data_IF_801840478810
#
_entry.id   IF_801840478810
#
_cell.length_a   1.000
_cell.length_b   1.000
_cell.length_c   1.000
_cell.angle_alpha   90.00
_cell.angle_beta   90.00
_cell.angle_gamma   90.00
#
_symmetry.space_group_name_H-M   'P 1'
#
loop_
_entity.id
_entity.type
_entity.pdbx_description
1 polymer ?
#
# COMPACT_ATOMS: atom_id res chain seq x y z
N UNK A 1 22.14 59.20 13.27
CA UNK A 1 20.91 60.00 13.72
C UNK A 1 19.96 60.70 12.80
N UNK A 2 18.59 59.84 12.63
CA UNK A 2 17.30 60.13 12.50
C UNK A 2 16.51 59.21 11.92
N UNK A 3 15.35 58.93 12.42
CA UNK A 3 14.70 58.05 12.14
C UNK A 3 13.38 58.51 11.15
N UNK A 4 12.40 57.65 10.54
CA UNK A 4 10.71 57.45 10.64
C UNK A 4 10.40 57.50 9.33
N UNK A 5 9.90 56.99 9.21
CA UNK A 5 8.24 57.05 8.79
C UNK A 5 7.84 56.85 7.24
N UNK A 6 7.29 55.80 7.23
CA UNK A 6 6.46 55.40 6.18
C UNK A 6 5.59 56.51 5.90
N UNK A 7 4.53 56.59 4.88
CA UNK A 7 3.37 56.76 4.76
C UNK A 7 2.89 55.46 3.93
N UNK A 8 1.86 55.16 4.77
CA UNK A 8 0.71 54.02 4.61
C UNK A 8 -0.25 54.77 3.86
N UNK A 9 -0.29 54.21 2.67
CA UNK A 9 -1.98 54.71 1.36
C UNK A 9 -1.37 53.79 0.55
N UNK A 10 -2.19 52.37 1.11
CA UNK A 10 -4.00 51.96 1.47
C UNK A 10 -4.73 52.78 0.14
N UNK A 11 -5.23 51.98 -0.11
CA UNK A 11 -6.55 52.36 -1.35
C UNK A 11 -6.39 52.86 -2.71
N UNK A 12 -6.11 51.60 -3.74
CA UNK A 12 -7.51 51.41 -4.93
C UNK A 12 -7.05 50.70 -5.85
N UNK A 13 -7.01 49.04 -6.14
CA UNK A 13 -6.52 48.99 -7.44
C UNK A 13 -6.77 47.43 -7.35
N UNK A 14 -7.76 46.72 -6.77
CA UNK A 14 -8.06 45.70 -7.03
C UNK A 14 -9.07 45.35 -8.49
N UNK A 15 -9.01 44.54 -9.71
CA UNK A 15 -8.53 43.23 -9.33
C UNK A 15 -7.63 42.88 -10.46
N UNK A 16 -6.59 41.76 -10.61
CA UNK A 16 -7.92 40.25 -10.99
C UNK A 16 -6.59 39.01 -11.40
N UNK A 17 -6.75 37.98 -11.17
CA UNK A 17 -6.56 36.56 -11.69
C UNK A 17 -5.19 36.12 -11.62
N UNK A 18 -5.37 35.09 -10.90
CA UNK A 18 -5.14 33.64 -10.89
C UNK A 18 -3.59 33.58 -11.85
N UNK A 19 -2.46 32.88 -10.92
CA UNK A 19 -1.80 32.00 -11.09
C UNK A 19 -1.09 30.57 -10.36
N UNK A 20 -2.60 29.89 -10.05
CA UNK A 20 -2.41 28.96 -9.28
C UNK A 20 -1.22 28.01 -9.12
N UNK A 21 0.10 28.36 -8.99
CA UNK A 21 1.32 27.51 -8.97
C UNK A 21 1.01 26.36 -8.59
N UNK A 22 0.91 25.62 -9.94
CA UNK A 22 0.77 23.96 -9.75
C UNK A 22 1.75 23.69 -8.52
N UNK A 23 1.37 23.18 -7.34
CA UNK A 23 2.38 21.90 -6.62
C UNK A 23 2.60 21.29 -7.28
N UNK A 24 3.61 20.63 -7.73
CA UNK A 24 3.99 19.64 -8.53
C UNK A 24 3.78 18.49 -7.15
N UNK A 25 2.73 17.82 -7.81
CA UNK A 25 2.22 16.29 -7.52
C UNK A 25 3.31 15.95 -8.10
N UNK A 26 4.70 15.74 -7.38
CA UNK A 26 5.14 14.19 -7.45
C UNK A 26 4.53 13.29 -7.68
N UNK A 27 3.78 12.86 -8.87
CA UNK A 27 3.56 11.15 -8.59
C UNK A 27 4.40 10.33 -7.63
N UNK A 28 3.82 10.30 -6.48
CA UNK A 28 4.63 8.97 -5.95
C UNK A 28 4.93 8.06 -6.83
N UNK A 29 6.01 7.63 -7.17
CA UNK A 29 6.71 6.27 -7.85
C UNK A 29 6.13 5.28 -7.33
N UNK A 30 4.63 4.77 -7.47
CA UNK A 30 4.24 3.62 -6.70
C UNK A 30 4.85 2.51 -6.63
N UNK A 31 5.80 2.18 -6.37
CA UNK A 31 6.83 1.06 -6.25
C UNK A 31 5.87 -0.11 -6.04
N UNK A 32 4.87 -0.58 -6.24
CA UNK A 32 4.36 -1.15 -6.07
C UNK A 32 5.01 -2.80 -5.48
N UNK A 33 5.15 -2.30 -4.45
CA UNK A 33 5.64 -3.24 -3.48
C UNK A 33 4.73 -4.30 -3.01
N UNK A 34 5.00 -5.17 -4.16
CA UNK A 34 4.69 -6.52 -4.25
C UNK A 34 4.66 -7.10 -2.76
N UNK A 35 3.55 -6.64 -1.91
CA UNK A 35 3.05 -7.28 -0.68
C UNK A 35 3.33 -8.61 -0.77
N UNK A 36 4.13 -9.28 -0.03
CA UNK A 36 4.88 -10.50 0.57
C UNK A 36 3.57 -11.18 0.13
N UNK A 37 3.58 -12.13 -0.37
CA UNK A 37 2.13 -12.81 -0.59
C UNK A 37 3.00 -14.46 0.51
N UNK A 38 1.93 -14.86 1.12
CA UNK A 38 2.07 -16.22 1.72
C UNK A 38 1.02 -16.99 1.44
N UNK A 39 1.33 -18.08 1.17
CA UNK A 39 0.39 -19.37 0.33
C UNK A 39 0.37 -20.50 1.40
N UNK A 40 -0.87 -21.19 1.53
CA UNK A 40 -1.13 -22.58 2.52
C UNK A 40 -1.46 -23.24 0.95
N UNK A 41 -1.12 -24.53 0.74
CA UNK A 41 -1.52 -25.64 -0.16
C UNK A 41 -1.46 -26.52 0.89
N UNK A 42 -3.12 -27.64 0.91
CA UNK A 42 -3.45 -28.55 1.48
C UNK A 42 -3.37 -29.61 0.76
N UNK A 43 -2.31 -31.04 0.88
CA UNK A 43 -2.39 -32.26 -0.36
C UNK A 43 -2.87 -32.79 0.76
N UNK A 44 -4.16 -33.15 0.00
CA UNK A 44 -4.88 -34.04 1.15
C UNK A 44 -4.71 -36.06 0.93
N UNK A 45 -3.91 -36.15 -0.30
CA UNK A 45 -3.26 -37.42 -0.42
C UNK A 45 -1.67 -37.41 0.15
N UNK A 46 -1.36 -36.42 0.57
CA UNK A 46 0.27 -36.73 1.05
C UNK A 46 -0.37 -36.13 3.15
N UNK A 47 -1.09 -35.84 3.43
CA UNK A 47 -1.56 -35.50 4.46
C UNK A 47 -0.68 -34.34 5.00
N UNK A 48 -0.06 -32.95 3.97
CA UNK A 48 0.79 -32.65 4.62
C UNK A 48 -0.06 -30.96 4.29
N UNK A 49 0.69 -29.77 5.22
CA UNK A 49 0.30 -28.43 4.21
C UNK A 49 1.66 -27.67 4.03
N UNK A 50 1.84 -27.26 2.92
CA UNK A 50 3.14 -26.45 2.21
C UNK A 50 2.73 -24.94 2.92
N UNK A 51 3.82 -24.49 3.63
CA UNK A 51 3.55 -22.92 3.37
C UNK A 51 4.83 -22.51 2.38
N UNK A 52 4.34 -21.85 1.70
CA UNK A 52 4.77 -20.64 0.47
C UNK A 52 4.94 -19.07 0.91
N UNK A 53 6.44 -18.72 0.82
CA UNK A 53 6.46 -16.93 1.30
C UNK A 53 6.89 -16.46 -0.31
N UNK A 54 6.36 -15.93 -0.78
CA UNK A 54 6.66 -15.45 -2.04
C UNK A 54 6.81 -16.41 -3.04
N UNK A 55 6.61 -17.72 -3.41
CA UNK A 55 6.81 -18.51 -4.17
C UNK A 55 7.82 -19.32 -3.59
N UNK A 56 8.22 -19.24 -2.34
CA UNK A 56 9.58 -20.38 -1.90
C UNK A 56 8.54 -21.32 -0.61
N UNK A 57 8.89 -22.56 -0.88
CA UNK A 57 8.56 -22.96 0.22
C UNK A 57 9.36 -23.03 1.19
N UNK A 58 8.70 -22.19 2.68
CA UNK A 58 9.21 -22.30 3.89
C UNK A 58 9.14 -22.99 5.26
N UNK A 59 7.93 -23.64 4.98
CA UNK A 59 7.52 -24.93 5.85
C UNK A 59 6.92 -26.35 5.20
N UNK A 60 6.89 -27.18 6.13
CA UNK A 60 5.70 -28.41 5.51
C UNK A 60 5.32 -28.80 6.96
N UNK A 61 4.09 -29.09 7.35
CA UNK A 61 3.58 -29.64 8.36
C UNK A 61 2.76 -31.16 7.95
N UNK A 62 2.98 -32.12 8.79
CA UNK A 62 1.78 -32.69 8.67
C UNK A 62 0.55 -32.34 9.61
N UNK A 63 -0.71 -32.64 8.47
CA UNK A 63 -1.92 -32.27 9.22
C UNK A 63 -2.84 -33.54 9.01
N UNK A 64 -3.82 -33.55 10.15
CA UNK A 64 -4.86 -34.42 9.91
C UNK A 64 -5.83 -33.69 8.71
N UNK A 65 -6.59 -34.76 8.01
CA UNK A 65 -7.44 -34.36 6.69
C UNK A 65 -9.11 -34.93 7.10
N UNK A 66 -10.44 -34.68 6.69
CA UNK A 66 -11.50 -35.38 6.82
C UNK A 66 -11.12 -36.81 6.28
N UNK A 67 -11.75 -37.64 6.57
CA UNK A 67 -12.19 -38.93 6.51
C UNK A 67 -12.87 -39.13 5.07
N UNK A 68 -12.20 -39.97 4.39
CA UNK A 68 -12.85 -40.26 3.04
C UNK A 68 -14.39 -40.06 2.89
N UNK A 69 -15.40 -40.45 3.89
CA UNK A 69 -16.75 -40.32 4.17
C UNK A 69 -17.39 -38.78 4.44
N UNK A 70 -16.35 -37.79 4.92
CA UNK A 70 -16.68 -36.59 5.42
C UNK A 70 -15.24 -35.96 4.77
N UNK A 71 -14.94 -35.59 3.76
CA UNK A 71 -13.49 -35.04 2.90
C UNK A 71 -13.77 -33.78 3.44
N UNK A 72 -12.70 -33.12 3.94
CA UNK A 72 -12.60 -31.56 3.81
C UNK A 72 -12.42 -31.32 2.46
N UNK A 73 -13.34 -30.10 2.24
CA UNK A 73 -13.81 -29.42 0.99
C UNK A 73 -12.46 -28.85 0.36
N UNK A 74 -12.18 -28.54 -0.85
CA UNK A 74 -11.60 -27.92 -1.75
C UNK A 74 -12.10 -26.49 -1.65
N UNK A 75 -10.93 -25.50 -2.03
CA UNK A 75 -11.60 -24.29 -2.20
C UNK A 75 -9.92 -23.29 -2.74
#
# INVERSE_FOLDING_TARGET
>A
MKSLLLPLALLLGLPSAASAGALPWEEPDVALKKQPTTLLELSRSTKKVKVFHDGNVVATFPVAVGRVDAPTPLG
#
